data_IF_247117904797
#
_entry.id   IF_247117904797
#
_cell.length_a   1.000
_cell.length_b   1.000
_cell.length_c   1.000
_cell.angle_alpha   90.00
_cell.angle_beta   90.00
_cell.angle_gamma   90.00
#
_symmetry.space_group_name_H-M   'P 1'
#
loop_
_entity.id
_entity.type
_entity.pdbx_description
1 polymer ?
#
# COMPACT_ATOMS: atom_id res chain seq x y z
N UNK A 1 -14.59 3.48 20.48
CA UNK A 1 -15.06 4.64 19.36
C UNK A 1 -13.50 4.90 18.95
N UNK A 2 -13.39 4.45 18.15
CA UNK A 2 -12.15 4.63 16.87
C UNK A 2 -12.44 5.86 16.11
N UNK A 3 -11.70 7.22 16.33
CA UNK A 3 -11.85 8.33 15.20
C UNK A 3 -10.86 7.96 14.24
N UNK A 4 -11.36 7.72 12.73
CA UNK A 4 -11.27 7.49 11.74
C UNK A 4 -11.18 9.07 10.84
N UNK A 5 -10.18 9.12 10.19
CA UNK A 5 -9.61 10.48 9.88
C UNK A 5 -9.41 10.63 8.59
N UNK A 6 -10.48 11.97 7.97
CA UNK A 6 -10.46 11.39 6.40
C UNK A 6 -10.30 12.75 5.75
N UNK A 7 -9.34 12.95 4.49
CA UNK A 7 -9.05 14.33 4.18
C UNK A 7 -9.26 14.09 2.93
N UNK A 8 -10.40 14.39 2.01
CA UNK A 8 -10.24 15.04 0.27
C UNK A 8 -9.69 16.22 -0.64
N UNK A 9 -9.06 16.12 -1.32
CA UNK A 9 -8.71 17.06 -2.52
C UNK A 9 -9.10 16.97 -3.99
N UNK A 10 -9.02 18.17 -4.77
CA UNK A 10 -8.84 17.51 -6.02
C UNK A 10 -7.61 17.26 -6.28
N UNK A 11 -7.42 16.33 -7.74
CA UNK A 11 -6.09 16.33 -8.31
C UNK A 11 -6.66 15.78 -9.57
N UNK A 12 -6.43 17.05 -10.36
CA UNK A 12 -6.72 17.26 -11.70
C UNK A 12 -8.66 16.98 -11.92
N UNK A 13 -8.72 16.00 -12.96
CA UNK A 13 -9.96 15.70 -13.11
C UNK A 13 -10.59 14.65 -12.01
N UNK A 14 -9.73 14.16 -11.06
CA UNK A 14 -10.02 13.23 -10.01
C UNK A 14 -10.19 13.62 -8.48
N UNK A 15 -11.13 13.24 -7.84
CA UNK A 15 -11.04 13.28 -6.14
C UNK A 15 -9.97 12.14 -5.76
N UNK A 16 -9.58 12.86 -4.90
CA UNK A 16 -8.54 11.98 -3.75
C UNK A 16 -8.82 12.19 -2.74
N UNK A 17 -9.02 10.88 -1.99
CA UNK A 17 -9.53 10.54 -0.76
C UNK A 17 -8.36 9.93 0.32
N UNK A 18 -7.79 10.46 1.63
CA UNK A 18 -6.83 10.25 2.05
C UNK A 18 -7.80 9.46 3.19
N UNK A 19 -7.30 8.49 3.89
CA UNK A 19 -8.21 7.91 5.45
C UNK A 19 -7.07 7.34 5.95
N UNK A 20 -7.20 7.85 7.45
CA UNK A 20 -6.38 6.96 8.28
C UNK A 20 -6.68 6.21 9.71
N UNK A 21 -6.78 5.32 10.49
CA UNK A 21 -7.23 5.11 12.27
C UNK A 21 -7.92 4.53 12.35
N UNK A 22 -8.85 3.65 11.09
CA UNK A 22 -10.05 3.28 10.79
C UNK A 22 -9.36 0.91 10.88
N UNK A 23 -8.41 0.95 9.87
CA UNK A 23 -7.66 -0.50 9.30
C UNK A 23 -6.46 0.29 10.17
N UNK A 24 -6.05 -1.33 10.01
CA UNK A 24 -4.67 -2.03 10.19
C UNK A 24 -3.71 -1.18 11.67
N UNK A 25 -4.43 -0.69 12.73
CA UNK A 25 -4.20 0.22 13.84
C UNK A 25 -2.75 0.48 14.60
N UNK A 26 -1.97 -0.88 14.07
CA UNK A 26 -0.75 -1.17 14.39
C UNK A 26 0.40 -0.65 14.09
N UNK A 27 0.03 -0.44 12.69
CA UNK A 27 1.08 0.24 12.20
C UNK A 27 0.74 1.69 11.55
N UNK A 28 1.92 2.54 11.07
CA UNK A 28 1.84 3.40 10.64
C UNK A 28 1.57 3.46 9.23
N UNK A 29 -0.32 3.90 9.48
CA UNK A 29 -1.04 3.45 8.11
C UNK A 29 -1.89 4.55 7.66
N UNK A 30 -1.78 4.40 5.75
CA UNK A 30 -2.71 5.46 5.25
C UNK A 30 -3.27 4.94 3.88
N UNK A 31 -4.78 4.78 3.76
CA UNK A 31 -5.22 4.48 2.84
C UNK A 31 -5.43 5.89 1.87
N UNK A 32 -5.55 5.28 0.49
CA UNK A 32 -5.70 6.92 -0.46
C UNK A 32 -6.51 5.54 -1.07
N UNK A 33 -7.72 6.77 -1.78
CA UNK A 33 -8.64 6.57 -2.57
C UNK A 33 -9.02 7.31 -3.69
N UNK A 34 -9.18 7.50 -4.91
CA UNK A 34 -9.54 7.62 -6.17
C UNK A 34 -10.39 7.45 -6.44
N UNK A 35 -11.83 9.16 -6.90
CA UNK A 35 -12.91 9.14 -7.20
C UNK A 35 -13.51 7.39 -6.42
N UNK A 36 -13.73 7.17 -5.66
CA UNK A 36 -14.50 6.42 -4.94
C UNK A 36 -14.20 4.49 -5.57
N UNK A 37 -13.26 4.80 -6.84
CA UNK A 37 -13.01 3.34 -7.46
C UNK A 37 -11.54 2.57 -7.23
N UNK A 38 -10.72 3.36 -7.32
CA UNK A 38 -9.48 2.79 -6.80
C UNK A 38 -8.98 3.14 -5.27
N UNK A 39 -8.64 1.80 -4.44
CA UNK A 39 -8.38 1.81 -3.46
C UNK A 39 -6.81 1.46 -3.28
N UNK A 40 -6.03 1.78 -3.36
CA UNK A 40 -4.81 1.70 -2.44
C UNK A 40 -4.69 1.63 -1.15
N UNK A 41 -3.88 0.79 -0.14
CA UNK A 41 -3.26 1.02 1.52
C UNK A 41 -1.66 1.27 1.25
N UNK A 42 -1.39 1.75 2.03
CA UNK A 42 0.10 2.44 2.15
C UNK A 42 0.59 1.61 3.37
N UNK A 43 0.87 0.56 3.84
CA UNK A 43 1.10 0.48 5.25
C UNK A 43 2.74 0.69 5.64
N UNK A 44 3.12 1.29 6.42
CA UNK A 44 4.64 1.74 6.77
C UNK A 44 4.67 1.61 8.23
N UNK A 45 5.88 0.36 8.32
CA UNK A 45 6.45 -0.43 9.93
C UNK A 45 7.66 0.41 9.99
N UNK A 46 7.84 1.24 10.85
CA UNK A 46 9.31 2.07 10.87
C UNK A 46 9.75 0.68 12.49
N UNK A 47 10.96 0.54 12.60
CA UNK A 47 11.63 -0.30 13.71
C UNK A 47 11.81 0.47 14.59
N UNK A 48 11.57 0.78 16.15
CA UNK A 48 11.42 1.86 17.22
C UNK A 48 12.76 2.12 17.45
N UNK A 49 13.43 1.13 17.22
CA UNK A 49 15.27 1.33 17.44
C UNK A 49 15.83 0.94 16.71
N UNK A 50 17.01 1.67 16.58
CA UNK A 50 18.15 1.38 15.56
C UNK A 50 18.39 -0.46 15.67
N UNK A 51 18.51 -1.22 15.17
CA UNK A 51 19.29 -2.46 15.14
C UNK A 51 20.90 -1.96 15.60
N UNK A 52 21.95 -3.09 16.11
CA UNK A 52 23.31 -2.24 16.14
C UNK A 52 23.97 -2.97 14.67
N UNK A 53 25.01 -2.09 14.18
CA UNK A 53 25.90 -2.54 12.77
C UNK A 53 25.64 -2.43 11.74
N UNK A 54 24.09 -2.05 11.32
CA UNK A 54 23.86 -1.77 9.64
C UNK A 54 24.79 -0.34 9.16
N UNK A 55 25.61 -0.72 8.68
CA UNK A 55 26.36 0.34 7.46
C UNK A 55 25.26 0.77 6.21
N UNK A 56 23.96 0.96 6.37
CA UNK A 56 22.99 0.86 5.25
C UNK A 56 22.03 0.76 5.51
N UNK A 57 20.95 1.33 5.47
CA UNK A 57 19.25 2.39 5.77
C UNK A 57 18.56 0.92 4.94
N UNK A 58 17.76 -0.39 5.51
CA UNK A 58 17.31 -1.33 5.32
C UNK A 58 15.75 -0.87 4.85
N UNK A 59 15.80 -0.21 3.92
CA UNK A 59 14.55 -0.09 3.43
C UNK A 59 13.89 -1.46 2.06
N UNK A 60 12.84 -1.65 2.91
CA UNK A 60 12.10 -2.39 1.72
C UNK A 60 10.12 -1.74 1.13
N UNK A 61 10.62 -1.73 0.37
CA UNK A 61 9.11 -1.69 -0.30
C UNK A 61 8.76 -2.75 -1.05
N UNK A 62 7.40 -3.13 -0.60
CA UNK A 62 6.77 -4.17 -1.48
C UNK A 62 5.27 -3.68 -2.27
N UNK A 63 4.96 -3.74 -3.46
CA UNK A 63 4.11 -3.59 -3.93
C UNK A 63 3.32 -4.83 -4.36
N UNK A 64 2.27 -4.95 -4.17
CA UNK A 64 0.91 -6.26 -4.21
C UNK A 64 -0.35 -6.00 -4.78
N UNK A 65 -0.32 -6.50 -6.19
CA UNK A 65 -1.70 -6.12 -6.33
C UNK A 65 -2.83 -7.36 -6.05
N UNK A 66 -4.78 -7.25 -5.90
CA UNK A 66 -4.78 -8.05 -5.73
C UNK A 66 -5.85 -8.29 -6.17
N UNK A 67 -6.16 -9.61 -6.81
CA UNK A 67 -6.80 -9.97 -8.18
C UNK A 67 -8.58 -9.68 -7.76
N UNK A 68 -8.83 -9.79 -6.92
CA UNK A 68 -10.32 -9.38 -6.23
C UNK A 68 -9.99 -7.83 -6.58
N UNK A 69 -9.40 -6.96 -6.53
CA UNK A 69 -9.50 -5.23 -6.77
C UNK A 69 -10.29 -5.68 -7.76
N UNK A 70 -9.98 -5.97 -9.22
CA UNK A 70 -10.28 -6.16 -9.92
C UNK A 70 -11.89 -7.08 -10.35
N UNK A 71 -12.22 -8.03 -8.84
CA UNK A 71 -13.54 -8.50 -8.92
C UNK A 71 -13.26 -10.21 -9.65
N UNK A 72 -12.10 -10.61 -9.65
CA UNK A 72 -11.14 -11.30 -10.61
C UNK A 72 -10.67 -12.63 -9.50
N UNK A 73 -11.26 -13.87 -9.54
CA UNK A 73 -10.03 -14.58 -9.03
C UNK A 73 -9.12 -15.32 -9.94
N UNK A 74 -7.52 -15.35 -9.27
CA UNK A 74 -6.66 -15.92 -9.67
C UNK A 74 -6.54 -16.96 -10.44
N UNK A 75 -6.20 -17.08 -11.95
CA UNK A 75 -6.52 -18.10 -13.08
C UNK A 75 -5.38 -18.95 -12.49
N UNK A 76 -4.43 -19.10 -11.25
CA UNK A 76 -3.36 -20.66 -11.12
C UNK A 76 -4.28 -21.29 -10.57
N UNK A 77 -3.45 -22.31 -10.67
CA UNK A 77 -3.75 -23.81 -10.01
C UNK A 77 -4.20 -23.46 -8.50
N UNK A 78 -3.42 -23.00 -8.05
CA UNK A 78 -3.55 -22.60 -6.18
C UNK A 78 -4.48 -21.40 -6.26
N UNK A 79 -5.11 -21.00 -6.95
CA UNK A 79 -6.40 -19.97 -7.39
C UNK A 79 -5.66 -18.23 -6.19
N UNK A 80 -4.41 -18.29 -5.51
CA UNK A 80 -3.18 -17.37 -4.85
C UNK A 80 -2.70 -16.51 -5.26
N UNK A 81 -2.69 -15.61 -5.41
CA UNK A 81 -1.70 -14.95 -5.34
C UNK A 81 -0.56 -15.37 -4.68
N UNK A 82 0.76 -15.26 -5.93
CA UNK A 82 1.82 -15.85 -5.57
C UNK A 82 3.14 -14.48 -5.89
N UNK A 83 4.40 -15.39 -6.46
CA UNK A 83 5.13 -14.28 -6.64
C UNK A 83 4.97 -13.07 -6.83
N UNK A 84 5.90 -12.19 -6.62
CA UNK A 84 5.27 -10.70 -7.75
C UNK A 84 5.70 -10.86 -9.21
N UNK A 85 4.70 -10.22 -9.69
CA UNK A 85 5.09 -9.93 -11.25
C UNK A 85 6.16 -9.09 -11.64
N UNK A 86 6.37 -9.03 -12.59
CA UNK A 86 7.28 -8.09 -13.73
C UNK A 86 7.15 -6.84 -13.03
N UNK A 87 5.21 -6.48 -13.54
CA UNK A 87 4.39 -5.41 -12.90
C UNK A 87 5.19 -4.76 -11.58
N UNK A 88 4.65 -5.66 -10.25
CA UNK A 88 4.29 -5.12 -9.15
C UNK A 88 6.09 -4.89 -8.62
N UNK A 89 7.23 -5.80 -9.44
CA UNK A 89 8.27 -5.53 -9.04
C UNK A 89 8.91 -4.11 -10.02
N UNK A 90 8.84 -3.80 -10.92
CA UNK A 90 8.84 -2.16 -11.00
C UNK A 90 8.02 -1.02 -10.31
N UNK A 91 6.81 -1.69 -10.17
CA UNK A 91 5.90 -0.14 -9.28
C UNK A 91 6.70 -0.39 -7.73
N UNK A 92 7.24 -1.65 -7.34
CA UNK A 92 7.86 -1.29 -5.72
C UNK A 92 9.11 -0.55 -6.35
N UNK A 93 10.15 -0.92 -7.09
CA UNK A 93 11.03 -0.15 -7.22
C UNK A 93 11.07 1.31 -7.81
N UNK A 94 9.68 1.39 -8.10
CA UNK A 94 9.37 3.64 -8.64
C UNK A 94 8.84 3.80 -6.94
N UNK A 95 8.16 3.22 -6.09
CA UNK A 95 8.12 3.82 -4.89
C UNK A 95 9.41 3.94 -4.58
N UNK A 96 10.70 2.99 -4.58
CA UNK A 96 11.52 2.69 -3.75
C UNK A 96 12.97 4.25 -3.84
N UNK A 97 12.77 4.49 -5.25
CA UNK A 97 12.98 5.58 -5.91
C UNK A 97 12.96 6.96 -5.78
N UNK A 98 11.91 7.51 -5.23
CA UNK A 98 11.90 8.65 -5.97
C UNK A 98 13.10 9.93 -6.60
#
# INVERSE_FOLDING_TARGET
MTLSVSKSFQYGSHTVTLETGELARQADRSRARLDGRYGGAGDRVCAKERAAGPRFLPLTVNYVEKTYAAGRIPGGFFKREGRPTEKETLTSRLIDRP
#
